data_IF_344016634581
#
_entry.id   IF_344016634581
#
_cell.length_a   1.000
_cell.length_b   1.000
_cell.length_c   1.000
_cell.angle_alpha   90.00
_cell.angle_beta   90.00
_cell.angle_gamma   90.00
#
_symmetry.space_group_name_H-M   'P 1'
#
loop_
_entity.id
_entity.type
_entity.pdbx_description
1 polymer ?
#
# COMPACT_ATOMS: atom_id res chain seq x y z
N UNK A 1 61.54 41.79 47.94
CA UNK A 1 61.11 41.21 46.62
C UNK A 1 61.54 39.48 47.08
N UNK A 2 60.43 38.76 47.70
CA UNK A 2 60.11 37.29 48.10
C UNK A 2 59.86 36.23 46.75
N UNK A 3 60.32 35.88 45.93
CA UNK A 3 59.75 34.99 44.91
C UNK A 3 59.67 33.46 46.04
N UNK A 4 58.31 32.90 46.03
CA UNK A 4 57.76 31.69 46.36
C UNK A 4 57.80 30.74 45.34
N UNK A 5 59.08 29.74 45.03
CA UNK A 5 59.22 28.84 44.20
C UNK A 5 58.00 27.69 44.71
N UNK A 6 56.95 27.45 44.04
CA UNK A 6 55.95 26.39 44.48
C UNK A 6 57.09 24.76 43.24
N UNK A 7 56.63 23.89 43.96
CA UNK A 7 57.60 22.31 43.27
C UNK A 7 56.23 21.87 42.61
N UNK A 8 56.82 21.91 41.24
CA UNK A 8 56.60 20.98 40.14
C UNK A 8 55.71 19.72 40.16
N UNK A 9 56.39 19.38 41.01
CA UNK A 9 55.85 17.56 41.12
C UNK A 9 54.72 17.05 41.47
N UNK A 10 53.59 18.09 42.23
CA UNK A 10 52.71 17.51 42.91
C UNK A 10 51.67 17.35 41.86
N UNK A 11 51.75 18.01 40.78
CA UNK A 11 50.58 18.14 39.80
C UNK A 11 50.70 16.81 38.71
N UNK A 12 51.12 16.26 39.01
CA UNK A 12 51.10 14.70 37.39
C UNK A 12 50.61 13.94 38.56
N UNK A 13 50.24 13.58 39.69
CA UNK A 13 49.78 12.79 40.44
C UNK A 13 48.24 12.72 40.91
N UNK A 14 47.97 13.71 40.30
CA UNK A 14 46.61 14.23 41.24
C UNK A 14 45.41 13.32 39.85
N UNK A 15 45.58 13.86 38.63
CA UNK A 15 44.98 13.16 37.81
C UNK A 15 44.96 11.37 37.57
N UNK A 16 46.00 10.78 38.17
CA UNK A 16 45.80 9.57 38.30
C UNK A 16 44.97 8.62 38.95
N UNK A 17 45.28 9.85 40.20
CA UNK A 17 44.44 9.06 42.04
C UNK A 17 42.63 9.26 41.29
N UNK A 18 42.16 10.46 40.79
CA UNK A 18 40.78 10.52 40.10
C UNK A 18 40.35 9.29 39.38
N UNK A 19 41.07 9.14 38.51
CA UNK A 19 40.33 8.11 37.34
C UNK A 19 40.57 6.53 38.12
N UNK A 20 41.80 6.08 38.83
CA UNK A 20 41.51 4.64 39.91
C UNK A 20 40.44 5.22 40.98
N UNK A 21 40.03 6.04 40.94
CA UNK A 21 38.68 6.76 42.63
C UNK A 21 37.39 6.19 41.54
N UNK A 22 37.97 6.76 39.94
CA UNK A 22 36.37 6.62 39.56
C UNK A 22 36.44 5.44 39.07
N UNK A 23 37.02 4.67 38.40
CA UNK A 23 37.10 3.15 38.48
C UNK A 23 36.49 2.01 39.74
N UNK A 24 36.97 2.67 40.61
CA UNK A 24 36.49 1.91 41.74
C UNK A 24 34.93 2.23 42.46
N UNK A 25 34.89 3.85 42.21
CA UNK A 25 32.79 3.80 42.00
C UNK A 25 32.15 3.12 41.12
N UNK A 26 32.34 3.61 39.85
CA UNK A 26 31.89 2.73 38.71
C UNK A 26 31.68 1.38 38.72
N UNK A 27 33.05 0.55 39.22
CA UNK A 27 32.64 -0.93 39.59
C UNK A 27 31.37 -1.35 41.11
N UNK A 28 32.03 -0.75 41.89
CA UNK A 28 31.01 -0.14 43.05
C UNK A 28 29.01 -0.33 42.46
N UNK A 29 28.92 0.59 41.75
CA UNK A 29 27.56 0.75 40.94
C UNK A 29 27.55 -0.66 40.25
N UNK A 30 27.92 -1.18 39.48
CA UNK A 30 28.32 -2.33 38.84
C UNK A 30 27.39 -3.28 39.76
N UNK A 31 28.27 -3.73 40.85
CA UNK A 31 28.01 -4.61 41.85
C UNK A 31 27.01 -4.50 42.64
N UNK A 32 26.32 -3.44 42.69
CA UNK A 32 25.04 -2.97 43.27
C UNK A 32 23.64 -3.22 42.53
N UNK A 33 24.08 -2.89 41.19
CA UNK A 33 23.04 -3.69 40.18
C UNK A 33 23.17 -5.08 39.99
N UNK A 34 24.42 -5.83 39.95
CA UNK A 34 24.32 -7.63 40.24
C UNK A 34 23.49 -7.63 41.58
N UNK A 35 23.64 -7.06 41.96
CA UNK A 35 22.58 -8.05 43.85
C UNK A 35 21.44 -7.68 43.64
N UNK A 36 20.80 -6.48 43.02
CA UNK A 36 19.30 -6.42 42.55
C UNK A 36 18.55 -6.73 41.45
N UNK A 37 19.29 -7.21 40.71
CA UNK A 37 19.29 -8.29 39.75
C UNK A 37 19.04 -9.42 40.24
N UNK A 38 19.84 -10.30 41.30
CA UNK A 38 19.71 -11.03 41.75
C UNK A 38 18.82 -11.67 42.83
N UNK A 39 18.33 -10.30 43.33
CA UNK A 39 17.00 -10.14 43.89
C UNK A 39 15.73 -9.80 43.25
N UNK A 40 15.56 -9.50 41.57
CA UNK A 40 14.58 -9.46 41.13
C UNK A 40 14.60 -10.78 40.88
N UNK A 41 15.29 -11.72 40.25
CA UNK A 41 15.63 -13.55 40.14
C UNK A 41 15.01 -14.29 40.93
N UNK A 42 15.56 -13.53 42.36
CA UNK A 42 14.69 -14.08 43.49
C UNK A 42 13.31 -14.18 43.48
N UNK A 43 12.88 -12.96 43.71
CA UNK A 43 11.73 -12.48 43.29
C UNK A 43 10.84 -13.17 42.07
N UNK A 44 11.44 -13.25 40.96
CA UNK A 44 10.50 -13.83 40.48
C UNK A 44 9.96 -15.11 40.39
N UNK A 45 11.43 -15.94 40.92
CA UNK A 45 11.85 -17.16 40.98
C UNK A 45 10.41 -17.98 42.46
N UNK A 46 10.09 -16.64 43.41
CA UNK A 46 9.08 -17.30 44.18
C UNK A 46 7.92 -16.96 43.31
N UNK A 47 7.81 -15.91 42.64
CA UNK A 47 6.33 -15.72 42.19
C UNK A 47 6.20 -16.89 40.84
N UNK A 48 7.13 -17.03 40.39
CA UNK A 48 6.98 -18.64 39.25
C UNK A 48 6.45 -19.80 39.92
N UNK A 49 7.23 -20.10 41.37
CA UNK A 49 6.56 -20.89 42.44
C UNK A 49 5.57 -21.06 42.70
N UNK A 50 4.86 -19.44 43.38
CA UNK A 50 3.95 -19.52 43.43
C UNK A 50 2.80 -19.65 42.19
N UNK A 51 2.64 -18.84 41.33
CA UNK A 51 2.07 -19.12 40.25
C UNK A 51 2.01 -21.05 39.62
N UNK A 52 2.93 -21.85 40.08
CA UNK A 52 3.12 -22.62 39.77
C UNK A 52 2.24 -23.84 40.66
N UNK A 53 2.37 -23.03 41.63
CA UNK A 53 1.18 -23.73 42.90
C UNK A 53 -0.06 -23.47 43.00
N UNK A 54 -0.45 -22.41 42.46
CA UNK A 54 -1.60 -22.04 41.88
C UNK A 54 -2.87 -23.09 40.85
N UNK A 55 -1.34 -23.44 39.89
CA UNK A 55 -1.65 -24.04 38.44
C UNK A 55 -1.69 -25.60 39.08
N UNK A 56 -0.97 -25.83 39.87
CA UNK A 56 -1.06 -27.32 40.92
C UNK A 56 -2.56 -27.55 41.55
N UNK A 57 -2.58 -25.95 42.26
CA UNK A 57 -3.74 -26.28 42.92
C UNK A 57 -5.25 -26.21 42.44
N UNK A 58 -5.35 -25.86 40.54
CA UNK A 58 -6.49 -25.98 39.94
C UNK A 58 -6.36 -27.43 39.70
N UNK A 59 -5.33 -28.29 39.86
CA UNK A 59 -5.38 -29.65 39.43
C UNK A 59 -6.06 -30.44 40.72
N UNK A 60 -5.58 -30.27 41.84
CA UNK A 60 -6.50 -30.60 43.33
C UNK A 60 -7.80 -30.59 42.82
N UNK A 61 -8.05 -29.39 42.47
CA UNK A 61 -9.45 -28.98 42.54
C UNK A 61 -10.38 -29.66 41.44
N UNK A 62 -9.82 -30.48 40.61
CA UNK A 62 -10.34 -31.09 39.80
C UNK A 62 -10.49 -32.95 40.11
N UNK A 63 -9.31 -33.05 40.54
CA UNK A 63 -9.26 -34.47 41.33
C UNK A 63 -10.24 -34.68 42.23
N UNK A 64 -10.52 -33.48 43.23
CA UNK A 64 -11.32 -33.41 44.51
C UNK A 64 -13.08 -33.47 43.69
N UNK A 65 -13.75 -32.78 43.13
CA UNK A 65 -14.61 -32.84 41.95
C UNK A 65 -14.42 -34.56 41.44
N UNK A 66 -13.13 -35.12 41.22
CA UNK A 66 -14.00 -35.87 40.88
C UNK A 66 -14.14 -37.13 41.64
N UNK A 67 -13.29 -36.87 42.53
CA UNK A 67 -13.68 -37.95 43.81
C UNK A 67 -15.34 -37.45 44.54
N UNK A 68 -15.56 -36.54 45.09
CA UNK A 68 -17.10 -36.25 45.01
C UNK A 68 -18.19 -36.87 44.29
N UNK A 69 -17.98 -37.16 43.08
CA UNK A 69 -18.62 -37.62 42.63
C UNK A 69 -18.54 -38.99 42.39
N UNK A 70 -17.50 -39.60 42.47
CA UNK A 70 -17.45 -41.07 42.81
C UNK A 70 -18.08 -41.55 44.33
N UNK A 71 -18.35 -40.55 45.45
CA UNK A 71 -18.60 -40.87 46.45
C UNK A 71 -20.50 -40.28 46.62
N UNK A 72 -20.94 -39.66 45.31
CA UNK A 72 -22.49 -39.32 45.06
C UNK A 72 -23.20 -40.79 44.26
N UNK A 73 -22.12 -41.15 43.62
CA UNK A 73 -22.76 -42.20 42.44
C UNK A 73 -22.85 -43.76 43.04
N UNK A 74 -21.89 -43.74 44.55
CA UNK A 74 -21.76 -44.85 45.21
C UNK A 74 -23.24 -44.64 46.35
N UNK A 75 -24.11 -43.36 46.63
CA UNK A 75 -25.25 -42.98 47.41
C UNK A 75 -25.99 -42.57 46.56
N UNK A 76 -26.04 -42.72 45.04
CA UNK A 76 -27.07 -42.96 44.20
C UNK A 76 -27.52 -41.20 43.98
N UNK A 77 -26.54 -40.58 44.47
CA UNK A 77 -27.12 -38.63 44.15
C UNK A 77 -26.60 -38.94 42.64
N UNK A 78 -27.18 -37.60 42.00
CA UNK A 78 -26.86 -37.26 40.73
C UNK A 78 -25.17 -36.50 40.72
N UNK A 79 -24.76 -37.05 39.68
CA UNK A 79 -23.38 -36.61 39.42
C UNK A 79 -23.40 -35.11 38.86
N UNK A 80 -22.28 -34.07 39.59
CA UNK A 80 -22.08 -32.83 38.96
C UNK A 80 -20.69 -32.86 37.96
N UNK A 81 -21.09 -32.27 36.86
CA UNK A 81 -19.00 -31.87 36.47
C UNK A 81 -18.99 -30.65 37.23
N UNK A 82 -17.65 -30.37 36.95
CA UNK A 82 -16.79 -29.50 37.79
C UNK A 82 -16.09 -28.62 36.87
N UNK A 83 -15.83 -29.02 35.42
CA UNK A 83 -15.44 -28.51 34.62
C UNK A 83 -15.88 -26.26 35.21
N UNK A 84 -14.99 -25.87 35.33
CA UNK A 84 -14.56 -24.46 35.27
C UNK A 84 -15.03 -23.73 34.16
N UNK A 85 -15.59 -24.64 33.12
CA UNK A 85 -15.89 -23.76 31.84
C UNK A 85 -17.10 -24.37 30.78
N UNK A 86 -19.00 -24.16 31.75
CA UNK A 86 -19.64 -23.89 30.92
C UNK A 86 -20.85 -23.23 31.08
N UNK A 87 -21.03 -21.97 30.30
CA UNK A 87 -21.87 -20.86 30.23
C UNK A 87 -23.52 -21.89 30.45
N UNK A 88 -24.05 -21.49 31.02
CA UNK A 88 -25.78 -20.67 31.76
C UNK A 88 -26.49 -20.43 32.40
N UNK A 89 -26.20 -19.55 33.13
CA UNK A 89 -27.69 -18.90 33.62
C UNK A 89 -26.94 -17.14 33.33
N UNK A 90 -28.17 -16.74 33.05
CA UNK A 90 -27.77 -14.81 32.98
C UNK A 90 -28.46 -14.53 34.47
N UNK A 91 -26.71 -13.90 34.93
CA UNK A 91 -27.11 -12.77 35.15
C UNK A 91 -25.78 -12.16 34.43
N UNK A 92 -25.90 -11.12 33.82
CA UNK A 92 -24.77 -10.36 33.20
C UNK A 92 -23.96 -10.13 34.18
N UNK A 93 -23.04 -11.42 34.27
CA UNK A 93 -21.39 -11.09 34.95
C UNK A 93 -21.24 -10.03 33.53
N UNK A 94 -21.03 -9.52 33.53
CA UNK A 94 -19.73 -8.73 33.29
C UNK A 94 -18.69 -9.22 33.66
N UNK A 95 -18.07 -9.75 32.90
CA UNK A 95 -16.80 -10.35 32.92
C UNK A 95 -15.81 -9.26 34.04
N UNK A 96 -15.20 -9.31 34.87
CA UNK A 96 -15.41 -8.33 35.84
C UNK A 96 -14.44 -7.60 34.91
N UNK A 97 -14.76 -6.27 34.64
CA UNK A 97 -13.92 -5.32 33.68
C UNK A 97 -13.12 -5.31 34.13
N UNK A 98 -12.54 -4.88 35.62
CA UNK A 98 -11.25 -5.06 36.62
C UNK A 98 -10.34 -6.10 36.20
N UNK A 99 -11.16 -7.19 36.65
CA UNK A 99 -10.35 -8.67 36.14
C UNK A 99 -9.59 -8.61 34.61
N UNK A 100 -10.43 -8.68 33.96
CA UNK A 100 -10.14 -8.47 32.64
C UNK A 100 -8.72 -7.31 32.07
N UNK A 101 -9.09 -6.41 32.41
CA UNK A 101 -8.46 -5.30 32.23
C UNK A 101 -6.51 -5.74 33.04
N UNK A 102 -7.10 -6.25 33.85
CA UNK A 102 -6.01 -6.32 35.07
C UNK A 102 -5.35 -7.44 34.18
N UNK A 103 -5.79 -8.89 33.62
CA UNK A 103 -4.53 -9.70 33.15
C UNK A 103 -4.15 -8.90 31.90
N UNK A 104 -4.84 -8.36 31.27
CA UNK A 104 -4.34 -7.70 29.76
C UNK A 104 -3.40 -6.57 30.32
N UNK A 105 -3.65 -5.95 31.59
CA UNK A 105 -2.42 -5.07 32.28
C UNK A 105 -0.83 -5.97 32.47
N UNK A 106 -0.99 -6.99 32.73
CA UNK A 106 -0.26 -8.10 33.38
C UNK A 106 0.67 -8.41 31.96
N UNK A 107 -0.50 -9.01 31.42
CA UNK A 107 0.11 -9.50 29.59
C UNK A 107 0.80 -8.51 29.14
N UNK A 108 0.25 -6.84 28.81
CA UNK A 108 1.04 -5.57 28.43
C UNK A 108 2.53 -5.61 28.97
N UNK A 109 2.09 -5.78 30.11
CA UNK A 109 3.38 -5.47 30.86
C UNK A 109 4.55 -6.44 30.74
N UNK A 110 4.63 -7.95 30.78
CA UNK A 110 4.81 -9.05 30.41
C UNK A 110 5.71 -8.65 28.99
N UNK A 111 4.88 -8.21 28.04
CA UNK A 111 5.01 -8.23 26.90
C UNK A 111 6.26 -7.16 26.77
N UNK A 112 6.23 -5.77 27.19
CA UNK A 112 6.69 -4.55 27.50
C UNK A 112 7.87 -5.20 28.21
N UNK A 113 8.46 -6.19 28.97
CA UNK A 113 9.29 -6.78 29.51
C UNK A 113 10.11 -7.74 28.61
N UNK A 114 9.45 -8.25 27.98
CA UNK A 114 10.30 -9.28 27.01
C UNK A 114 10.71 -8.20 25.65
N UNK A 115 9.79 -7.34 25.23
CA UNK A 115 10.64 -6.20 24.09
C UNK A 115 11.57 -5.58 24.67
N UNK A 116 11.43 -5.31 25.84
CA UNK A 116 12.60 -4.78 26.30
C UNK A 116 14.15 -5.38 26.51
N UNK A 117 13.74 -6.69 27.11
CA UNK A 117 15.32 -7.67 27.10
C UNK A 117 15.71 -7.91 25.54
N UNK A 118 14.55 -8.09 24.76
CA UNK A 118 15.18 -8.54 23.34
C UNK A 118 15.63 -7.17 22.73
N UNK A 119 15.36 -5.75 22.86
CA UNK A 119 16.34 -4.85 22.71
C UNK A 119 17.42 -4.74 23.35
N UNK A 120 17.89 -4.84 24.89
CA UNK A 120 18.34 -5.12 25.00
C UNK A 120 19.90 -5.70 24.50
N UNK A 121 19.11 -7.43 24.37
CA UNK A 121 20.24 -8.27 23.80
C UNK A 121 20.61 -7.79 22.31
N UNK A 122 19.76 -7.17 21.42
CA UNK A 122 20.07 -6.93 20.43
C UNK A 122 20.93 -5.63 20.23
N UNK A 123 20.99 -4.61 20.91
CA UNK A 123 21.65 -3.83 21.35
C UNK A 123 23.17 -4.23 21.66
N UNK A 124 23.55 -5.39 22.50
CA UNK A 124 24.75 -5.72 22.76
C UNK A 124 25.38 -6.32 22.09
N UNK A 125 24.64 -7.18 21.18
CA UNK A 125 25.13 -7.60 19.55
C UNK A 125 25.75 -6.55 18.76
N UNK A 126 24.76 -5.28 18.67
CA UNK A 126 24.85 -4.42 17.49
C UNK A 126 26.22 -3.76 17.46
N UNK A 127 26.44 -3.34 19.00
CA UNK A 127 26.96 -2.99 19.36
C UNK A 127 28.37 -3.16 20.07
N UNK A 128 28.60 -4.45 19.65
CA UNK A 128 29.84 -5.37 20.11
C UNK A 128 31.28 -5.15 18.86
N UNK A 129 32.31 -5.29 19.72
CA UNK A 129 33.68 -5.01 18.56
C UNK A 129 33.29 -5.94 17.26
N UNK A 130 32.67 -7.11 17.16
CA UNK A 130 32.96 -8.24 16.60
C UNK A 130 31.70 -7.89 15.79
N UNK A 131 30.50 -7.52 16.12
CA UNK A 131 29.81 -7.32 15.29
C UNK A 131 29.69 -6.21 13.90
N UNK A 132 30.50 -4.79 14.57
CA UNK A 132 31.35 -4.11 14.20
C UNK A 132 32.13 -3.61 13.38
N UNK A 133 32.96 -4.74 13.37
CA UNK A 133 34.17 -5.15 12.57
C UNK A 133 33.08 -5.85 11.12
N UNK A 134 32.12 -7.15 11.66
CA UNK A 134 31.92 -7.57 10.62
C UNK A 134 31.31 -6.99 9.60
N UNK A 135 30.08 -6.08 10.37
CA UNK A 135 29.91 -4.86 9.41
C UNK A 135 30.61 -3.49 8.93
N UNK A 136 31.80 -3.79 8.80
CA UNK A 136 32.57 -2.68 8.34
C UNK A 136 33.50 -3.43 7.21
N UNK A 137 33.77 -5.04 7.30
CA UNK A 137 34.30 -6.09 6.41
C UNK A 137 33.57 -5.93 5.27
N UNK A 138 32.24 -6.17 5.74
CA UNK A 138 31.36 -5.90 3.98
C UNK A 138 30.98 -4.99 3.84
N UNK A 139 31.47 -3.66 4.29
CA UNK A 139 30.96 -2.60 4.06
C UNK A 139 29.91 -1.98 4.06
N UNK A 140 29.29 -2.76 4.98
CA UNK A 140 27.65 -2.25 5.94
C UNK A 140 28.19 -1.16 7.22
N UNK A 141 26.52 -0.58 6.75
CA UNK A 141 26.79 0.76 7.98
C UNK A 141 25.26 0.52 8.68
N UNK A 142 25.38 0.90 10.52
CA UNK A 142 23.88 1.29 11.00
C UNK A 142 24.19 2.60 11.70
N UNK A 143 23.08 3.11 11.87
CA UNK A 143 23.17 4.12 12.49
C UNK A 143 22.61 4.03 13.95
N UNK A 144 23.31 4.09 15.33
CA UNK A 144 23.17 4.05 16.66
C UNK A 144 21.69 4.29 17.27
N UNK A 145 20.64 3.07 17.75
CA UNK A 145 19.44 3.15 17.86
C UNK A 145 18.71 2.47 16.73
N UNK A 146 18.89 2.30 15.68
CA UNK A 146 18.14 1.57 14.59
C UNK A 146 18.71 0.54 14.48
N UNK A 147 18.49 -0.67 13.91
CA UNK A 147 18.59 -1.92 13.24
C UNK A 147 18.55 -1.70 11.78
N UNK A 148 18.12 -0.97 11.01
CA UNK A 148 18.50 -0.62 9.64
C UNK A 148 19.73 -0.36 9.07
N UNK A 149 20.57 -1.43 8.19
CA UNK A 149 21.15 -2.26 8.34
C UNK A 149 21.48 -1.46 6.73
N UNK A 150 22.48 -0.87 5.99
CA UNK A 150 22.66 -0.09 4.86
C UNK A 150 24.33 -0.51 4.28
N UNK A 151 24.13 -0.54 2.83
CA UNK A 151 25.63 -0.72 2.21
C UNK A 151 25.97 0.79 2.04
N UNK A 152 27.02 0.99 1.53
CA UNK A 152 28.07 2.15 1.02
C UNK A 152 26.99 3.03 0.22
N UNK A 153 26.61 3.20 -0.55
CA UNK A 153 25.50 3.53 -1.45
C UNK A 153 23.68 4.22 -0.48
N UNK A 154 24.15 3.51 1.05
CA UNK A 154 22.85 4.15 1.68
C UNK A 154 21.72 3.05 1.01
N UNK A 155 22.10 2.23 0.35
CA UNK A 155 20.74 1.20 0.16
C UNK A 155 20.08 0.20 1.02
N UNK A 156 19.12 0.20 1.53
CA UNK A 156 18.47 -0.77 2.97
C UNK A 156 19.13 -2.17 2.35
N UNK A 157 19.44 -2.85 3.21
CA UNK A 157 20.03 -4.26 2.83
C UNK A 157 19.21 -5.02 3.87
N UNK A 158 18.91 -4.77 5.01
CA UNK A 158 18.18 -5.39 6.47
C UNK A 158 17.89 -3.96 7.07
N UNK A 159 16.59 -4.53 7.83
CA UNK A 159 15.83 -3.62 8.62
C UNK A 159 15.20 -4.78 9.78
N UNK A 160 15.48 -4.59 10.90
CA UNK A 160 15.11 -5.16 12.06
C UNK A 160 14.35 -4.42 13.26
N UNK A 161 12.71 -4.43 13.48
CA UNK A 161 11.94 -4.07 14.07
C UNK A 161 11.72 -5.24 15.22
N UNK A 162 11.44 -4.45 16.15
CA UNK A 162 10.93 -5.54 17.86
C UNK A 162 9.68 -4.96 17.75
N UNK A 163 8.44 -5.79 17.79
CA UNK A 163 7.13 -5.46 17.99
C UNK A 163 6.82 -5.17 19.52
N UNK A 164 5.75 -5.13 20.33
CA UNK A 164 5.40 -4.61 21.60
C UNK A 164 5.28 -5.82 22.46
N UNK A 165 5.26 -6.69 21.69
CA UNK A 165 5.37 -8.57 22.21
C UNK A 165 6.68 -9.18 22.64
N UNK A 166 7.60 -8.17 21.86
CA UNK A 166 9.06 -8.38 21.49
C UNK A 166 9.21 -9.89 20.71
N UNK A 167 8.59 -9.82 19.95
CA UNK A 167 9.26 -10.71 18.34
C UNK A 167 9.61 -9.39 17.38
N UNK A 168 10.62 -10.88 16.86
CA UNK A 168 11.67 -9.90 16.00
C UNK A 168 11.06 -10.02 14.30
N UNK A 169 10.93 -8.72 14.01
CA UNK A 169 10.79 -8.90 12.35
C UNK A 169 11.81 -8.79 11.48
N UNK A 170 12.84 -9.23 10.69
CA UNK A 170 13.88 -9.13 10.12
C UNK A 170 12.80 -8.88 8.71
N UNK A 171 13.18 -7.50 7.99
CA UNK A 171 12.98 -7.33 6.45
C UNK A 171 14.18 -7.25 5.78
N UNK A 172 14.26 -7.71 4.46
CA UNK A 172 15.36 -7.94 3.63
C UNK A 172 14.84 -6.85 2.60
N UNK A 173 15.50 -5.93 1.92
CA UNK A 173 15.44 -5.44 0.29
C UNK A 173 14.56 -5.66 -0.58
N UNK A 174 14.74 -7.20 -0.71
CA UNK A 174 13.17 -7.79 -1.37
C UNK A 174 11.09 -7.74 -1.00
N UNK A 175 11.65 -7.22 0.59
CA UNK A 175 10.23 -7.51 1.41
C UNK A 175 9.91 -8.72 1.92
N UNK A 176 11.23 -9.56 2.00
CA UNK A 176 10.58 -10.93 2.88
C UNK A 176 10.50 -10.47 4.46
N UNK A 177 9.90 -10.78 4.82
CA UNK A 177 9.45 -10.72 6.41
C UNK A 177 9.60 -11.80 6.94
N UNK A 178 10.81 -12.31 8.08
CA UNK A 178 10.87 -13.31 8.99
C UNK A 178 10.52 -12.47 10.45
N UNK A 179 9.51 -13.40 10.65
CA UNK A 179 9.09 -12.83 12.60
C UNK A 179 9.76 -14.20 13.14
N UNK A 180 10.47 -13.94 14.39
CA UNK A 180 10.92 -15.04 15.05
C UNK A 180 10.26 -14.98 16.48
N UNK A 181 10.30 -15.82 17.25
CA UNK A 181 9.23 -16.04 18.09
C UNK A 181 10.14 -15.65 19.39
N UNK A 182 10.22 -14.53 20.01
CA UNK A 182 10.31 -14.28 21.77
C UNK A 182 11.84 -14.69 21.73
N UNK A 183 12.40 -14.38 21.28
CA UNK A 183 14.25 -14.73 22.52
C UNK A 183 15.19 -13.76 20.28
N UNK A 184 16.26 -13.19 21.09
CA UNK A 184 16.69 -12.26 20.04
C UNK A 184 17.70 -13.51 19.53
N UNK A 185 18.40 -14.66 20.09
CA UNK A 185 19.28 -15.56 19.36
C UNK A 185 18.69 -16.40 17.95
N UNK A 186 17.30 -16.37 17.91
CA UNK A 186 17.22 -16.73 16.40
C UNK A 186 16.89 -15.47 15.45
N UNK A 187 16.67 -14.30 15.82
CA UNK A 187 16.41 -12.99 14.95
C UNK A 187 18.71 -12.85 15.05
N UNK A 188 19.01 -12.66 15.35
CA UNK A 188 20.83 -13.10 16.15
C UNK A 188 21.01 -13.93 14.50
N UNK A 189 20.86 -15.41 14.52
CA UNK A 189 20.98 -16.18 13.72
C UNK A 189 20.87 -16.37 11.64
N UNK A 190 19.34 -15.60 11.92
CA UNK A 190 18.68 -15.20 10.87
C UNK A 190 19.43 -14.16 10.11
N UNK A 191 20.01 -13.35 10.90
CA UNK A 191 21.30 -11.94 10.79
C UNK A 191 22.16 -12.42 10.08
N UNK A 192 22.75 -13.31 10.78
CA UNK A 192 24.33 -13.49 10.40
C UNK A 192 24.03 -14.41 9.59
N UNK A 193 22.77 -15.16 8.75
CA UNK A 193 22.91 -16.11 7.91
C UNK A 193 22.75 -15.09 6.68
N UNK A 194 22.11 -14.24 6.84
CA UNK A 194 21.96 -13.35 5.58
C UNK A 194 23.03 -12.24 5.34
N UNK A 195 23.59 -11.54 6.29
CA UNK A 195 25.25 -11.46 6.37
C UNK A 195 26.02 -12.56 5.49
N UNK A 196 26.02 -13.55 5.93
CA UNK A 196 27.42 -14.57 5.23
C UNK A 196 26.28 -15.22 3.65
N UNK A 197 25.26 -14.74 3.28
CA UNK A 197 24.80 -14.94 2.38
C UNK A 197 24.68 -13.39 1.33
N UNK A 198 25.81 -12.54 1.77
CA UNK A 198 25.47 -10.77 1.44
C UNK A 198 25.99 -10.80 -0.02
N UNK A 199 26.73 -11.70 -0.55
CA UNK A 199 27.33 -11.24 -1.94
C UNK A 199 26.05 -11.73 -2.76
N UNK A 200 25.39 -12.84 -2.96
CA UNK A 200 24.08 -13.04 -3.48
C UNK A 200 23.17 -12.31 -3.58
N UNK A 201 22.87 -11.63 -2.01
CA UNK A 201 22.11 -10.37 -2.05
C UNK A 201 21.88 -8.95 -2.87
N UNK A 202 23.87 -8.95 -2.66
CA UNK A 202 23.82 -7.67 -3.39
C UNK A 202 24.19 -8.03 -5.13
N UNK A 203 24.13 -9.32 -5.53
CA UNK A 203 23.81 -9.94 -6.95
C UNK A 203 22.85 -9.37 -7.18
N UNK A 204 21.73 -10.00 -6.76
CA UNK A 204 20.28 -9.66 -7.13
C UNK A 204 19.93 -7.94 -7.00
N UNK A 205 20.45 -7.40 -5.51
CA UNK A 205 20.09 -5.70 -5.80
C UNK A 205 20.42 -5.67 -7.06
N UNK A 206 22.11 -5.55 -7.70
CA UNK A 206 22.30 -5.00 -8.31
C UNK A 206 21.86 -5.63 -9.83
N UNK A 207 21.50 -6.80 -9.88
CA UNK A 207 20.32 -7.40 -11.21
C UNK A 207 19.08 -6.37 -11.40
N UNK A 208 18.74 -5.66 -9.92
CA UNK A 208 17.52 -5.00 -10.28
C UNK A 208 17.66 -3.94 -10.52
N UNK A 209 18.79 -3.23 -9.73
CA UNK A 209 19.12 -1.81 -10.07
C UNK A 209 19.28 -1.35 -11.28
N UNK A 210 20.47 -2.43 -12.28
CA UNK A 210 20.21 -2.27 -13.61
C UNK A 210 18.89 -2.53 -14.56
N UNK A 211 18.29 -3.46 -14.12
CA UNK A 211 16.98 -3.35 -14.72
C UNK A 211 16.55 -2.19 -14.61
N UNK A 212 16.43 -1.12 -13.37
CA UNK A 212 15.85 -0.40 -13.23
C UNK A 212 16.06 1.13 -13.92
N UNK A 213 17.55 1.02 -13.91
CA UNK A 213 18.11 1.81 -14.64
C UNK A 213 17.59 1.84 -16.34
N UNK A 214 17.67 0.60 -16.71
CA UNK A 214 17.36 0.19 -18.04
C UNK A 214 15.72 0.52 -18.21
N UNK A 215 15.04 0.21 -17.73
CA UNK A 215 13.41 1.06 -17.51
C UNK A 215 13.41 2.40 -17.81
N UNK A 216 14.06 3.14 -16.81
CA UNK A 216 14.21 4.43 -16.45
C UNK A 216 14.32 5.07 -17.75
N UNK A 217 16.05 4.25 -18.39
CA UNK A 217 16.11 5.13 -19.98
C UNK A 217 15.18 4.60 -20.93
N UNK A 218 14.57 3.48 -21.14
CA UNK A 218 13.63 3.29 -22.22
C UNK A 218 12.32 4.43 -22.23
N UNK A 219 11.95 4.66 -20.52
CA UNK A 219 10.53 5.42 -20.23
C UNK A 219 10.72 6.73 -20.68
N UNK A 220 11.51 7.53 -19.68
CA UNK A 220 12.12 8.78 -19.53
C UNK A 220 12.89 9.59 -20.41
N UNK A 221 14.09 8.95 -20.98
CA UNK A 221 15.61 9.55 -22.08
C UNK A 221 14.93 9.07 -23.00
N UNK A 222 15.19 8.02 -24.03
CA UNK A 222 15.25 7.78 -25.53
C UNK A 222 14.73 5.91 -25.81
N UNK A 223 14.56 6.13 -26.62
CA UNK A 223 13.80 4.72 -27.26
C UNK A 223 12.85 4.59 -28.04
N UNK A 224 12.34 3.36 -28.23
CA UNK A 224 11.00 3.49 -29.29
C UNK A 224 9.75 3.81 -28.33
N UNK A 225 9.88 3.15 -26.61
CA UNK A 225 8.70 3.63 -26.15
C UNK A 225 8.66 4.99 -25.70
N UNK A 226 9.69 5.80 -25.23
CA UNK A 226 9.64 6.83 -25.17
C UNK A 226 9.83 8.05 -26.66
N UNK A 227 9.28 7.54 -27.80
CA UNK A 227 9.11 8.54 -28.52
C UNK A 227 7.84 7.80 -28.68
N UNK A 228 7.26 6.69 -28.19
CA UNK A 228 5.70 6.26 -28.43
C UNK A 228 5.18 7.25 -27.95
N UNK A 229 5.40 7.84 -26.20
CA UNK A 229 4.81 8.05 -25.23
C UNK A 229 4.65 9.65 -25.95
N UNK A 230 5.67 10.18 -26.37
CA UNK A 230 6.53 11.51 -26.87
C UNK A 230 5.22 11.86 -28.28
N UNK A 231 5.37 10.98 -28.98
CA UNK A 231 4.44 11.04 -30.18
C UNK A 231 2.64 11.02 -29.36
N UNK A 232 2.46 10.67 -28.85
CA UNK A 232 0.83 10.49 -28.04
C UNK A 232 0.80 11.67 -27.16
N UNK A 233 1.31 12.66 -26.90
CA UNK A 233 1.82 13.50 -25.71
C UNK A 233 1.08 12.81 -24.26
N UNK A 234 1.46 11.31 -23.85
CA UNK A 234 1.35 11.32 -23.19
C UNK A 234 3.35 11.07 -22.19
N UNK A 235 3.15 10.88 -20.65
CA UNK A 235 4.71 11.08 -20.21
C UNK A 235 4.55 9.63 -19.03
N UNK A 236 5.89 9.36 -18.33
CA UNK A 236 5.90 8.87 -17.15
C UNK A 236 5.63 9.34 -16.04
N UNK A 237 4.83 9.61 -14.88
CA UNK A 237 5.19 9.77 -13.96
C UNK A 237 6.45 9.56 -13.20
N UNK A 238 6.49 10.01 -11.66
CA UNK A 238 7.91 9.77 -11.63
C UNK A 238 7.70 8.46 -10.51
N UNK A 239 8.62 7.61 -10.46
CA UNK A 239 8.61 6.22 -10.18
C UNK A 239 8.12 6.53 -8.82
N UNK A 240 7.33 5.38 -8.28
CA UNK A 240 7.08 5.13 -7.02
C UNK A 240 8.07 3.59 -6.72
N UNK A 241 8.71 4.17 -5.39
CA UNK A 241 9.31 3.10 -4.82
C UNK A 241 8.35 2.15 -3.77
N UNK A 242 7.85 1.43 -4.30
CA UNK A 242 6.76 0.34 -3.44
C UNK A 242 7.67 -0.94 -2.88
N UNK A 243 6.57 -1.53 -2.00
CA UNK A 243 7.47 -2.90 -1.19
C UNK A 243 7.88 -3.65 -2.15
N UNK A 244 7.07 -4.58 -2.98
CA UNK A 244 8.08 -5.06 -3.99
C UNK A 244 8.06 -5.27 -5.46
N UNK A 245 7.87 -3.76 -5.57
CA UNK A 245 7.95 -3.30 -7.15
C UNK A 245 8.20 -1.90 -7.34
N UNK A 246 9.06 -1.78 -8.66
CA UNK A 246 8.82 -0.15 -9.16
C UNK A 246 7.99 0.00 -9.84
N UNK A 247 7.22 0.98 -9.64
CA UNK A 247 6.16 1.56 -10.68
C UNK A 247 6.03 2.78 -11.25
N UNK A 248 5.96 2.75 -12.47
CA UNK A 248 5.77 3.52 -13.27
C UNK A 248 4.44 3.98 -14.03
N UNK A 249 3.86 4.97 -13.57
CA UNK A 249 2.65 5.26 -14.01
C UNK A 249 2.48 5.96 -15.71
N UNK A 250 1.62 5.44 -16.49
CA UNK A 250 1.79 6.56 -17.95
C UNK A 250 0.66 7.15 -17.57
N UNK A 251 1.07 8.33 -17.94
CA UNK A 251 -0.10 9.25 -17.47
C UNK A 251 -0.68 10.30 -19.15
N UNK A 252 -1.44 10.78 -19.50
CA UNK A 252 -1.81 11.45 -20.33
C UNK A 252 -1.85 13.33 -20.29
N UNK A 253 -2.44 13.75 -20.81
CA UNK A 253 -2.21 15.92 -21.26
C UNK A 253 -3.08 16.12 -19.26
N UNK A 254 -3.94 15.41 -19.18
CA UNK A 254 -4.85 15.31 -17.77
C UNK A 254 -4.22 14.69 -16.75
N UNK A 255 -3.32 14.34 -16.68
CA UNK A 255 -2.14 13.51 -15.57
C UNK A 255 -3.33 12.22 -15.04
N UNK A 256 -4.31 11.54 -16.21
CA UNK A 256 -5.25 10.34 -15.68
C UNK A 256 -4.08 9.45 -16.59
N UNK A 257 -4.19 8.36 -15.55
CA UNK A 257 -3.36 7.04 -14.79
C UNK A 257 -4.14 6.28 -16.47
N UNK A 258 -3.36 5.60 -17.64
CA UNK A 258 -3.58 5.05 -18.87
C UNK A 258 -3.32 3.45 -18.14
N UNK A 259 -2.11 3.55 -17.84
CA UNK A 259 -1.56 2.22 -17.48
C UNK A 259 -0.70 2.40 -16.53
N UNK A 260 0.18 1.28 -15.95
CA UNK A 260 1.60 0.87 -14.66
C UNK A 260 2.03 -0.22 -15.46
N UNK A 261 3.76 0.54 -15.48
CA UNK A 261 4.53 -0.74 -15.27
C UNK A 261 5.33 -0.55 -14.40
N UNK A 262 5.13 -2.10 -13.91
CA UNK A 262 5.55 -2.39 -12.53
C UNK A 262 7.21 -3.03 -13.22
N UNK A 263 8.24 -3.18 -12.09
CA UNK A 263 9.44 -3.93 -12.05
C UNK A 263 9.45 -4.69 -10.83
N UNK A 264 9.50 -5.96 -10.93
CA UNK A 264 9.44 -6.66 -9.66
C UNK A 264 11.18 -6.46 -9.13
N UNK A 265 11.07 -6.29 -7.73
CA UNK A 265 12.25 -6.68 -6.56
C UNK A 265 12.53 -7.90 -6.86
N UNK A 266 11.82 -8.86 -6.69
CA UNK A 266 11.99 -10.39 -6.62
C UNK A 266 12.56 -10.89 -7.68
N UNK A 267 12.06 -10.54 -9.22
CA UNK A 267 11.89 -11.11 -10.27
C UNK A 267 12.76 -9.76 -11.35
N UNK A 268 13.22 -9.10 -11.48
CA UNK A 268 14.05 -8.09 -12.39
C UNK A 268 13.66 -8.03 -14.00
N UNK A 269 13.86 -9.38 -14.22
CA UNK A 269 13.97 -9.82 -15.53
C UNK A 269 12.60 -9.60 -16.34
N UNK A 270 11.62 -9.46 -15.72
CA UNK A 270 10.58 -8.75 -16.40
C UNK A 270 9.29 -8.03 -15.66
N UNK A 271 8.82 -7.13 -16.39
CA UNK A 271 8.12 -6.02 -15.88
C UNK A 271 6.80 -6.79 -16.37
N UNK A 272 5.71 -5.96 -15.19
CA UNK A 272 4.32 -5.76 -15.23
C UNK A 272 3.57 -4.79 -16.04
N UNK A 273 2.92 -5.28 -16.86
CA UNK A 273 1.93 -4.23 -17.41
C UNK A 273 0.53 -4.74 -17.14
N UNK A 274 -0.15 -3.06 -16.91
CA UNK A 274 -1.59 -3.42 -16.26
C UNK A 274 -2.30 -2.02 -16.93
N UNK A 275 -3.06 -1.97 -17.95
CA UNK A 275 -4.02 -0.91 -17.97
C UNK A 275 -4.99 -0.84 -17.00
N UNK A 276 -5.67 0.55 -16.49
CA UNK A 276 -6.62 1.46 -15.89
C UNK A 276 -7.77 0.26 -16.16
N UNK A 277 -7.95 -0.63 -14.66
CA UNK A 277 -9.00 -2.10 -14.43
C UNK A 277 -8.96 -2.80 -15.72
N UNK A 278 -7.63 -2.92 -16.29
CA UNK A 278 -7.42 -4.28 -17.21
C UNK A 278 -6.67 -5.79 -16.31
N UNK A 279 -6.31 -6.83 -16.83
CA UNK A 279 -5.42 -7.70 -16.41
C UNK A 279 -4.14 -7.62 -16.86
N UNK A 280 -3.55 -7.56 -15.95
CA UNK A 280 -2.19 -7.49 -15.51
C UNK A 280 -1.64 -8.57 -16.21
N UNK A 281 0.06 -8.25 -17.25
CA UNK A 281 0.42 -8.83 -18.47
C UNK A 281 1.74 -8.96 -17.76
N UNK A 282 2.79 -9.70 -17.85
CA UNK A 282 4.25 -10.51 -17.43
C UNK A 282 4.56 -9.85 -19.03
N UNK A 283 5.73 -9.20 -18.96
CA UNK A 283 6.88 -9.39 -20.51
C UNK A 283 8.38 -9.13 -20.00
N UNK A 284 8.94 -9.16 -21.15
CA UNK A 284 10.52 -8.69 -20.90
C UNK A 284 10.40 -7.29 -21.07
N UNK A 285 11.54 -6.98 -20.40
CA UNK A 285 11.99 -5.73 -20.35
C UNK A 285 12.41 -5.37 -22.03
N UNK A 286 11.53 -5.03 -22.81
CA UNK A 286 12.13 -4.26 -24.40
C UNK A 286 11.07 -3.01 -25.05
N UNK A 287 12.28 -2.47 -25.27
CA UNK A 287 11.35 -0.67 -25.53
C UNK A 287 10.35 -1.52 -26.96
N UNK A 288 10.97 -1.94 -27.81
CA UNK A 288 10.09 -2.55 -28.79
C UNK A 288 8.57 -2.66 -28.55
N UNK A 289 8.61 -4.11 -27.50
CA UNK A 289 7.24 -4.31 -27.39
C UNK A 289 6.10 -3.18 -26.31
N UNK A 290 7.28 -2.65 -25.53
CA UNK A 290 6.25 -1.50 -25.05
C UNK A 290 5.60 -0.86 -26.17
N UNK A 291 7.08 0.06 -26.65
CA UNK A 291 5.76 1.15 -27.81
C UNK A 291 4.74 0.40 -28.68
N UNK A 292 4.74 -0.73 -28.99
CA UNK A 292 3.69 -1.32 -29.21
C UNK A 292 2.32 -1.08 -28.43
N UNK A 293 2.58 -1.60 -27.30
CA UNK A 293 1.44 -1.53 -25.78
C UNK A 293 0.82 -0.20 -26.30
N UNK A 294 2.09 1.01 -25.62
CA UNK A 294 1.89 2.36 -25.92
C UNK A 294 0.77 2.62 -26.84
N UNK A 295 1.15 2.18 -27.87
CA UNK A 295 0.77 2.63 -29.34
C UNK A 295 -0.86 2.59 -29.48
N UNK A 296 -0.91 1.24 -28.85
CA UNK A 296 -2.05 0.63 -28.41
C UNK A 296 -3.29 1.44 -27.18
N UNK A 297 -2.67 2.27 -26.43
CA UNK A 297 -3.47 2.67 -25.46
C UNK A 297 -4.24 4.23 -26.14
N UNK A 298 -5.42 4.45 -25.43
CA UNK A 298 -6.09 5.55 -25.77
C UNK A 298 -5.18 6.64 -24.29
N UNK A 299 -4.50 7.95 -25.94
CA UNK A 299 -4.05 9.21 -24.71
C UNK A 299 -5.05 10.37 -24.79
N UNK A 300 -6.26 10.04 -25.05
CA UNK A 300 -7.02 11.47 -25.12
C UNK A 300 -7.01 11.70 -24.24
N UNK A 301 -7.53 13.16 -23.74
CA UNK A 301 -8.09 13.57 -22.49
C UNK A 301 -9.58 13.14 -22.26
N UNK A 302 -10.05 13.77 -21.13
CA UNK A 302 -11.61 13.02 -21.17
C UNK A 302 -12.46 13.96 -22.01
N UNK A 303 -11.88 15.31 -22.47
CA UNK A 303 -12.93 16.37 -23.56
C UNK A 303 -12.54 15.69 -24.47
N UNK A 304 -11.50 14.94 -24.80
CA UNK A 304 -11.17 14.41 -26.51
C UNK A 304 -12.13 13.16 -26.98
N UNK A 305 -11.70 12.12 -25.57
CA UNK A 305 -12.63 11.62 -25.78
C UNK A 305 -13.90 11.22 -26.02
N UNK A 306 -14.45 12.34 -25.01
CA UNK A 306 -16.01 12.53 -25.09
C UNK A 306 -16.34 13.04 -26.62
N UNK A 307 -15.68 14.03 -27.38
CA UNK A 307 -15.87 14.71 -28.46
C UNK A 307 -15.86 13.55 -29.29
N UNK A 308 -15.20 12.09 -29.21
CA UNK A 308 -14.70 11.20 -30.36
C UNK A 308 -16.16 10.24 -29.73
N UNK A 309 -16.34 10.09 -29.01
CA UNK A 309 -17.77 9.69 -28.44
C UNK A 309 -18.87 10.03 -29.02
N UNK A 310 -19.10 11.43 -28.64
CA UNK A 310 -19.99 12.00 -29.26
C UNK A 310 -19.95 12.17 -30.78
N UNK A 311 -19.22 12.51 -31.65
CA UNK A 311 -19.04 12.10 -33.13
C UNK A 311 -19.10 10.73 -33.71
N UNK A 312 -19.55 9.43 -32.97
CA UNK A 312 -19.26 8.13 -33.13
C UNK A 312 -20.76 7.83 -33.01
N UNK A 313 -21.56 8.43 -31.73
CA UNK A 313 -22.89 8.84 -31.65
C UNK A 313 -23.81 9.15 -33.20
N UNK A 314 -23.14 10.30 -33.29
CA UNK A 314 -23.55 11.51 -34.37
C UNK A 314 -23.63 10.72 -35.83
N UNK A 315 -22.34 10.13 -36.18
CA UNK A 315 -22.39 9.21 -37.39
C UNK A 315 -22.98 7.64 -37.09
N UNK A 316 -23.41 6.99 -35.89
CA UNK A 316 -24.12 6.18 -36.19
C UNK A 316 -25.27 6.39 -36.14
N UNK A 317 -26.12 7.23 -35.70
CA UNK A 317 -27.06 8.04 -35.76
C UNK A 317 -27.39 8.06 -37.37
N UNK A 318 -26.35 8.68 -38.44
CA UNK A 318 -27.06 9.13 -39.46
C UNK A 318 -27.19 7.84 -40.10
N UNK A 319 -26.26 6.60 -39.95
CA UNK A 319 -26.88 4.86 -40.75
C UNK A 319 -27.98 4.66 -39.84
N UNK A 320 -28.49 5.09 -38.96
CA UNK A 320 -29.57 4.47 -38.51
C UNK A 320 -30.76 4.59 -39.37
N UNK A 321 -32.02 3.31 -39.28
CA UNK A 321 -32.80 3.40 -40.67
C UNK A 321 -33.86 4.13 -40.20
N UNK A 322 -33.84 3.88 -38.94
CA UNK A 322 -35.43 4.74 -38.02
C UNK A 322 -35.27 6.66 -38.31
N UNK A 323 -33.88 6.45 -37.77
CA UNK A 323 -33.35 8.21 -38.21
C UNK A 323 -33.88 8.46 -39.29
N UNK A 324 -33.02 7.54 -40.45
CA UNK A 324 -33.50 8.49 -41.94
C UNK A 324 -34.26 8.89 -42.20
N UNK A 325 -35.63 7.30 -42.07
CA UNK A 325 -37.35 7.24 -41.93
C UNK A 325 -37.80 8.32 -41.64
N UNK A 326 -37.70 9.00 -40.13
CA UNK A 326 -38.22 10.36 -39.44
C UNK A 326 -37.42 11.56 -40.06
N UNK A 327 -36.37 11.89 -40.49
CA UNK A 327 -35.63 12.90 -42.03
C UNK A 327 -36.56 12.98 -42.47
N UNK A 328 -37.24 12.29 -43.70
CA UNK A 328 -37.70 11.90 -44.74
C UNK A 328 -39.16 12.29 -44.48
N UNK A 329 -39.78 11.67 -43.27
CA UNK A 329 -41.13 11.81 -43.14
C UNK A 329 -41.53 13.34 -42.73
N UNK A 330 -40.63 13.69 -42.40
CA UNK A 330 -40.44 15.56 -42.29
C UNK A 330 -39.84 16.47 -43.37
N UNK A 331 -39.59 15.76 -44.14
CA UNK A 331 -39.10 16.46 -45.97
C UNK A 331 -37.43 16.90 -45.49
N UNK A 332 -36.77 16.80 -44.44
CA UNK A 332 -35.75 16.69 -44.07
C UNK A 332 -34.37 16.04 -44.15
N UNK A 333 -33.18 16.24 -44.27
CA UNK A 333 -31.89 15.40 -44.71
C UNK A 333 -31.34 15.73 -43.81
N UNK A 334 -30.04 15.43 -43.49
CA UNK A 334 -29.16 15.53 -43.03
C UNK A 334 -27.36 15.79 -43.22
N UNK A 335 -26.97 16.36 -43.51
CA UNK A 335 -25.49 16.76 -43.82
C UNK A 335 -24.80 15.45 -43.67
N UNK A 336 -23.41 14.85 -44.67
CA UNK A 336 -22.37 14.37 -43.20
C UNK A 336 -21.38 14.94 -42.99
N UNK A 337 -20.62 15.09 -41.90
CA UNK A 337 -19.83 15.28 -40.66
C UNK A 337 -19.01 16.69 -41.72
N UNK A 338 -18.57 17.91 -41.04
CA UNK A 338 -17.73 19.03 -41.57
C UNK A 338 -17.12 19.06 -40.32
N UNK A 339 -16.12 19.40 -40.17
CA UNK A 339 -14.91 19.09 -38.97
C UNK A 339 -14.21 20.75 -39.44
N UNK A 340 -14.04 21.45 -38.11
CA UNK A 340 -13.15 22.76 -38.27
C UNK A 340 -12.55 22.88 -37.02
N UNK A 341 -12.27 23.78 -36.39
CA UNK A 341 -11.50 24.33 -34.87
C UNK A 341 -11.90 24.03 -34.02
N UNK A 342 -13.54 24.76 -34.59
CA UNK A 342 -14.87 25.09 -33.02
C UNK A 342 -15.60 23.60 -33.16
N UNK A 343 -15.71 22.57 -34.11
CA UNK A 343 -16.24 21.64 -33.58
C UNK A 343 -16.35 20.62 -35.26
N UNK A 344 -17.51 19.51 -34.97
CA UNK A 344 -17.92 18.42 -35.66
C UNK A 344 -19.59 18.87 -36.19
N UNK A 345 -19.65 19.38 -36.79
CA UNK A 345 -21.40 20.22 -37.77
C UNK A 345 -21.91 18.88 -38.91
N UNK A 346 -23.14 18.86 -38.74
CA UNK A 346 -23.72 18.34 -39.24
C UNK A 346 -25.09 19.21 -39.54
N UNK A 347 -25.59 19.66 -40.63
CA UNK A 347 -26.58 20.66 -40.91
C UNK A 347 -27.64 19.57 -41.67
N UNK A 348 -29.02 20.19 -40.48
CA UNK A 348 -30.13 19.83 -41.33
C UNK A 348 -31.01 21.11 -42.16
N UNK A 349 -31.02 20.22 -43.32
CA UNK A 349 -31.35 20.86 -44.67
C UNK A 349 -33.46 20.30 -45.06
N UNK A 350 -34.07 21.22 -45.13
CA UNK A 350 -35.05 20.92 -46.22
C UNK A 350 -35.00 20.38 -47.76
N UNK A 351 -36.08 19.71 -48.32
CA UNK A 351 -36.10 19.58 -49.61
C UNK A 351 -35.65 20.36 -50.56
N UNK A 352 -35.27 21.73 -50.46
CA UNK A 352 -34.70 22.86 -51.59
C UNK A 352 -33.13 22.65 -50.80
N UNK A 353 -33.11 21.96 -50.17
CA UNK A 353 -31.46 22.23 -49.09
C UNK A 353 -30.99 23.40 -48.56
N UNK A 354 -32.24 24.29 -48.28
CA UNK A 354 -31.39 25.07 -47.20
C UNK A 354 -31.69 24.67 -45.84
N UNK A 355 -30.76 24.98 -45.13
CA UNK A 355 -30.00 24.77 -43.51
C UNK A 355 -31.26 25.60 -42.89
N UNK A 356 -31.87 24.11 -41.78
CA UNK A 356 -32.91 24.96 -41.38
C UNK A 356 -32.08 25.42 -39.97
N UNK A 357 -31.07 24.49 -39.29
CA UNK A 357 -30.19 23.94 -38.39
C UNK A 357 -29.17 23.15 -38.46
N UNK A 358 -28.01 23.46 -37.75
CA UNK A 358 -26.71 22.78 -37.23
C UNK A 358 -26.62 22.40 -35.95
N UNK A 359 -26.59 20.87 -36.06
CA UNK A 359 -26.26 20.15 -35.36
C UNK A 359 -24.69 20.12 -34.98
N UNK A 360 -23.49 19.87 -33.94
CA UNK A 360 -22.66 20.16 -34.12
C UNK A 360 -21.55 19.41 -32.64
N UNK A 361 -21.18 18.85 -32.45
CA UNK A 361 -20.30 18.86 -31.26
C UNK A 361 -19.41 19.59 -31.16
N UNK A 362 -19.08 20.54 -30.16
CA UNK A 362 -18.60 21.60 -29.48
C UNK A 362 -17.26 20.85 -29.15
N UNK A 363 -15.83 21.27 -29.32
CA UNK A 363 -14.67 21.14 -29.15
C UNK A 363 -14.06 21.11 -28.13
N UNK A 364 -15.04 22.73 -27.52
CA UNK A 364 -14.26 22.90 -26.25
C UNK A 364 -14.87 22.54 -24.87
N UNK A 365 -16.70 21.85 -25.44
CA UNK A 365 -16.85 21.40 -23.39
C UNK A 365 -16.99 20.44 -24.16
N UNK A 366 -17.44 19.54 -25.24
CA UNK A 366 -17.52 17.99 -25.66
C UNK A 366 -19.14 18.18 -25.60
N UNK A 367 -19.91 18.84 -25.76
CA UNK A 367 -21.14 19.08 -25.73
C UNK A 367 -21.77 18.68 -26.80
N UNK A 368 -22.86 18.50 -27.19
CA UNK A 368 -23.58 18.62 -28.71
C UNK A 368 -24.50 19.45 -28.63
N UNK A 369 -24.24 20.94 -29.34
CA UNK A 369 -25.02 21.96 -29.58
C UNK A 369 -25.76 21.61 -30.43
N UNK A 370 -26.58 22.63 -31.02
CA UNK A 370 -27.81 22.86 -31.99
C UNK A 370 -27.61 24.95 -32.19
N UNK A 371 -27.01 25.12 -33.20
CA UNK A 371 -27.57 26.49 -33.49
C UNK A 371 -28.53 26.20 -34.74
N UNK A 372 -29.59 27.86 -34.70
CA UNK A 372 -30.31 28.00 -35.76
C UNK A 372 -29.71 28.44 -37.30
N UNK A 373 -30.11 28.57 -38.10
CA UNK A 373 -29.30 28.76 -39.62
C UNK A 373 -29.04 30.40 -39.84
N UNK A 374 -29.28 31.24 -38.83
CA UNK A 374 -28.58 32.44 -38.80
C UNK A 374 -27.42 32.36 -37.81
N UNK A 375 -27.67 31.55 -37.09
CA UNK A 375 -26.38 31.21 -35.70
C UNK A 375 -26.90 32.24 -34.91
N UNK A 376 -28.15 33.02 -34.38
CA UNK A 376 -28.71 33.73 -33.90
C UNK A 376 -28.91 32.78 -32.28
N UNK A 377 -29.40 31.62 -32.24
CA UNK A 377 -29.11 30.87 -31.17
C UNK A 377 -28.53 29.74 -30.94
N UNK A 378 -27.95 29.62 -29.86
CA UNK A 378 -26.92 28.29 -29.65
C UNK A 378 -27.39 27.65 -28.60
N UNK A 379 -27.53 26.70 -28.33
CA UNK A 379 -28.31 25.86 -27.08
C UNK A 379 -27.69 24.17 -26.73
N UNK A 380 -27.37 23.76 -25.92
CA UNK A 380 -27.00 22.42 -25.50
C UNK A 380 -28.55 21.46 -26.52
N UNK A 381 -27.91 20.13 -27.20
CA UNK A 381 -28.84 19.44 -27.76
C UNK A 381 -29.90 19.19 -26.49
N UNK A 382 -29.69 18.97 -25.48
CA UNK A 382 -30.60 18.36 -24.34
C UNK A 382 -31.56 19.77 -23.93
N UNK A 383 -31.01 20.67 -24.18
CA UNK A 383 -32.40 21.99 -23.96
C UNK A 383 -33.42 22.55 -24.87
N UNK A 384 -32.26 22.54 -25.91
CA UNK A 384 -33.26 22.30 -27.33
C UNK A 384 -34.84 21.21 -27.19
N UNK A 385 -34.18 20.42 -26.87
CA UNK A 385 -35.69 19.07 -26.77
C UNK A 385 -36.59 19.35 -25.50
N UNK A 386 -35.92 20.12 -24.77
CA UNK A 386 -36.60 20.28 -23.19
C UNK A 386 -37.78 21.07 -23.24
N UNK A 387 -36.97 22.83 -23.78
CA UNK A 387 -37.68 24.24 -24.03
C UNK A 387 -38.99 23.40 -24.80
N UNK A 388 -39.08 22.70 -25.66
CA UNK A 388 -40.19 22.22 -26.73
C UNK A 388 -41.64 21.41 -25.77
N UNK A 389 -41.16 20.49 -25.19
CA UNK A 389 -41.51 19.68 -24.15
C UNK A 389 -42.60 20.42 -22.67
N UNK A 390 -42.27 21.89 -22.63
CA UNK A 390 -42.55 22.52 -21.83
C UNK A 390 -43.81 23.77 -22.44
N UNK A 391 -43.83 23.65 -23.91
CA UNK A 391 -44.88 24.63 -24.46
C UNK A 391 -45.54 23.49 -25.66
N UNK A 392 -45.25 22.51 -26.03
CA UNK A 392 -46.41 21.48 -27.15
C UNK A 392 -46.84 20.27 -26.15
N UNK A 393 -48.38 20.66 -25.96
CA UNK A 393 -48.91 19.40 -25.61
C UNK A 393 -48.63 18.80 -27.19
N UNK A 394 -48.16 17.17 -27.12
CA UNK A 394 -48.32 15.95 -28.07
C UNK A 394 -49.71 16.35 -28.43
N UNK A 395 -49.75 16.70 -29.82
CA UNK A 395 -50.37 16.00 -30.74
C UNK A 395 -50.49 14.80 -31.52
N UNK A 396 -50.86 13.60 -30.61
CA UNK A 396 -51.12 12.46 -31.22
C UNK A 396 -52.04 12.71 -32.63
N UNK A 397 -51.78 12.85 -33.32
CA UNK A 397 -53.09 12.35 -34.61
C UNK A 397 -53.27 10.59 -34.32
N UNK A 398 -54.66 10.73 -33.87
CA UNK A 398 -54.99 8.95 -34.06
C UNK A 398 -55.79 9.17 -35.48
N UNK A 399 -55.33 9.37 -36.91
CA UNK A 399 -56.29 8.54 -37.45
C UNK A 399 -55.38 7.09 -37.90
N UNK A 400 -56.25 6.42 -37.15
CA UNK A 400 -56.93 4.75 -37.84
C UNK A 400 -57.67 4.89 -38.41
N UNK A 401 -57.14 3.95 -39.74
CA UNK A 401 -57.64 4.36 -40.62
C UNK A 401 -58.79 2.28 -40.12
N UNK A 402 -60.02 2.14 -39.97
CA UNK A 402 -60.62 1.27 -39.70
C UNK A 402 -60.87 1.06 -40.94
N UNK A 403 -60.59 -0.04 -41.43
CA UNK A 403 -60.94 -0.93 -42.63
C UNK A 403 -61.52 -1.95 -42.11
N UNK A 404 -63.07 -1.75 -42.07
CA UNK A 404 -64.27 -2.83 -41.36
C UNK A 404 -64.25 -2.91 -43.26
N UNK A 405 -64.63 -4.24 -43.55
CA UNK A 405 -65.19 -4.09 -44.98
C UNK A 405 -66.49 -4.81 -44.74
N UNK A 406 -67.71 -5.34 -45.25
CA UNK A 406 -69.00 -5.79 -45.55
C UNK A 406 -69.86 -4.92 -45.37
N UNK A 407 -70.51 -4.49 -46.77
CA UNK A 407 -71.70 -5.37 -47.71
C UNK A 407 -71.53 -4.26 -49.13
#
# INVERSE_FOLDING_TARGET
>A
MVFFCYPTAVMKIIPKIIIVAMLVVMGLVLWQMSMQISALESQINDITQTTDQAFLATGYISDFGTDINEIRELLLLPTKDYSLIDEENTETDEEDEVITNMFKYISDVSDSIRASQVIFELDTFFNSAETKALLAEKGLSREEGNYLIKDASSIKIIEISVSDSGYCNIETYFGEVITTEGTSAEAISEFENTINNLDSIKEKINKVESARATLKTILYESGAAHDALTAKGMWTDTETDGELSFDYNLVNQDQAVLATVSLSKEDPTFITWGTSGGEKQQMDIDAIKMAELINGLNSGTILENKIAENKTKMESLLQDAGFQTALLDNGLNMSSAREDDAGISYDITDSTGAVLSTVYVDKKTGKVMVKTADGSSVMELISAVSDDFGKKKLWICPNHYLIMGVA
#
